data_IF_474726783006
#
_entry.id   IF_474726783006
#
_cell.length_a   1.000
_cell.length_b   1.000
_cell.length_c   1.000
_cell.angle_alpha   90.00
_cell.angle_beta   90.00
_cell.angle_gamma   90.00
#
_symmetry.space_group_name_H-M   'P 1'
#
loop_
_entity.id
_entity.type
_entity.pdbx_description
1 polymer ?
#
# COMPACT_ATOMS: atom_id res chain seq x y z
N UNK A 1 -12.56 -6.45 -0.51
CA UNK A 1 -12.21 -7.47 0.92
C UNK A 1 -13.06 -6.41 1.81
N UNK A 2 -13.67 -7.24 2.74
CA UNK A 2 -14.43 -6.71 3.70
C UNK A 2 -13.66 -6.65 4.44
N UNK A 3 -13.34 -5.20 5.36
CA UNK A 3 -11.92 -5.30 6.33
C UNK A 3 -12.47 -5.42 7.42
N UNK A 4 -13.94 -4.73 8.38
CA UNK A 4 -14.09 -4.90 9.42
C UNK A 4 -14.82 -6.72 9.67
N UNK A 5 -14.92 -7.41 9.07
CA UNK A 5 -15.26 -9.02 8.68
C UNK A 5 -14.15 -10.04 8.70
N UNK A 6 -13.13 -9.11 8.01
CA UNK A 6 -11.89 -9.85 8.04
C UNK A 6 -11.05 -9.28 9.44
N UNK A 7 -10.89 -8.23 9.85
CA UNK A 7 -10.36 -8.09 11.36
C UNK A 7 -10.87 -8.45 12.69
N UNK A 8 -12.68 -8.49 12.53
CA UNK A 8 -12.94 -9.61 13.86
C UNK A 8 -12.72 -10.86 13.47
N UNK A 9 -13.13 -11.15 12.02
CA UNK A 9 -12.78 -13.12 12.41
C UNK A 9 -11.19 -13.50 12.45
N UNK A 10 -10.27 -12.58 12.17
CA UNK A 10 -9.02 -13.03 12.22
C UNK A 10 -8.51 -12.67 14.25
N UNK A 11 -9.16 -11.97 14.89
CA UNK A 11 -9.57 -11.08 16.10
C UNK A 11 -10.22 -12.45 17.04
N UNK A 12 -10.95 -12.79 16.67
CA UNK A 12 -12.02 -14.21 17.21
C UNK A 12 -11.04 -15.45 17.30
N UNK A 13 -10.36 -15.82 15.96
CA UNK A 13 -9.44 -17.08 15.88
C UNK A 13 -8.32 -17.10 16.89
N UNK A 14 -7.72 -15.40 17.11
CA UNK A 14 -6.73 -15.39 18.10
C UNK A 14 -6.99 -15.75 19.69
N UNK A 15 -7.87 -14.94 19.65
CA UNK A 15 -8.49 -14.85 21.00
C UNK A 15 -8.82 -16.33 21.33
N UNK A 16 -9.94 -17.36 20.40
CA UNK A 16 -9.84 -18.64 20.67
C UNK A 16 -8.97 -19.54 20.82
N UNK A 17 -7.60 -18.91 20.33
CA UNK A 17 -6.12 -19.89 20.82
C UNK A 17 -5.88 -20.24 21.98
N UNK A 18 -5.75 -21.62 22.87
CA UNK A 18 -5.47 -21.55 24.46
C UNK A 18 -3.81 -21.11 23.98
N UNK A 19 -2.95 -21.11 23.32
CA UNK A 19 -1.56 -20.62 23.75
C UNK A 19 -1.38 -19.45 22.90
N UNK A 20 -2.38 -18.59 22.88
CA UNK A 20 -2.44 -16.78 22.54
C UNK A 20 -3.06 -16.09 23.76
N UNK A 21 -2.02 -15.40 24.14
CA UNK A 21 -2.76 -14.04 25.86
C UNK A 21 -2.10 -12.90 24.62
N UNK A 22 -3.78 -12.09 24.65
CA UNK A 22 -3.73 -10.73 23.78
C UNK A 22 -3.80 -9.80 24.87
N UNK A 23 -2.96 -9.06 24.88
CA UNK A 23 -2.34 -7.99 25.77
C UNK A 23 -2.74 -6.16 24.94
N UNK A 24 -3.75 -5.70 25.59
CA UNK A 24 -4.30 -4.63 25.22
C UNK A 24 -3.61 -3.20 25.84
N UNK A 25 -2.75 -3.13 24.91
CA UNK A 25 -1.57 -2.01 25.84
C UNK A 25 -0.57 -1.38 24.36
N UNK A 26 -0.38 0.07 24.95
CA UNK A 26 1.33 0.17 24.15
C UNK A 26 2.31 -0.10 24.38
N UNK A 27 2.90 -0.74 23.99
CA UNK A 27 4.58 -1.50 24.01
C UNK A 27 5.41 0.29 23.90
N UNK A 28 6.36 0.43 24.51
CA UNK A 28 7.15 1.56 24.27
C UNK A 28 8.60 1.10 24.65
N UNK A 29 9.21 -0.30 24.59
CA UNK A 29 10.01 -0.94 24.39
C UNK A 29 9.74 -2.07 24.10
N UNK A 30 10.93 -2.97 23.32
CA UNK A 30 10.84 -4.40 22.92
C UNK A 30 11.20 -4.91 23.71
N UNK A 31 10.38 -5.98 23.36
CA UNK A 31 10.45 -7.16 24.69
C UNK A 31 12.20 -7.98 25.09
N UNK A 32 12.16 -8.56 26.17
CA UNK A 32 13.26 -9.01 25.86
C UNK A 32 12.82 -10.96 25.32
N UNK A 33 13.95 -11.74 25.10
CA UNK A 33 13.67 -12.72 23.91
C UNK A 33 13.09 -12.87 22.89
N UNK A 34 12.80 -13.55 22.27
CA UNK A 34 12.05 -13.89 20.71
C UNK A 34 11.01 -12.95 20.27
N UNK A 35 10.78 -11.95 19.56
CA UNK A 35 10.28 -11.05 19.06
C UNK A 35 9.59 -11.16 18.12
N UNK A 36 8.06 -11.22 17.29
CA UNK A 36 8.38 -10.16 15.94
C UNK A 36 7.42 -8.44 15.91
N UNK A 37 8.14 -8.08 15.40
CA UNK A 37 7.13 -6.44 15.39
C UNK A 37 6.37 -6.40 14.08
N UNK A 38 5.27 -6.33 14.09
CA UNK A 38 4.66 -5.97 13.47
C UNK A 38 3.16 -5.04 13.38
N UNK A 39 3.98 -3.80 13.67
CA UNK A 39 3.21 -2.88 14.32
C UNK A 39 2.53 -2.21 13.37
N UNK A 40 3.00 -2.47 11.99
CA UNK A 40 2.69 -1.51 10.81
C UNK A 40 3.18 0.05 10.47
N UNK A 41 2.46 0.72 9.97
CA UNK A 41 2.58 1.87 9.65
C UNK A 41 2.61 2.72 10.60
N UNK A 42 1.31 2.75 11.09
CA UNK A 42 1.26 4.02 12.34
C UNK A 42 1.70 3.49 13.78
N UNK A 43 3.04 2.88 13.63
CA UNK A 43 3.96 2.58 15.10
C UNK A 43 3.84 3.94 15.35
N UNK A 44 4.06 3.34 17.09
CA UNK A 44 3.55 4.48 18.02
C UNK A 44 5.32 4.89 18.00
N UNK A 45 5.44 6.46 18.63
CA UNK A 45 6.55 7.15 18.60
C UNK A 45 7.58 6.66 19.47
N UNK A 46 6.69 6.26 20.64
CA UNK A 46 7.47 5.28 21.55
C UNK A 46 8.37 4.39 21.01
N UNK A 47 7.56 3.41 20.15
CA UNK A 47 8.11 2.19 19.91
C UNK A 47 8.64 2.31 18.12
N UNK A 48 8.67 3.25 17.72
CA UNK A 48 9.52 3.78 16.47
C UNK A 48 11.06 4.08 17.41
N UNK A 49 11.02 5.03 18.16
CA UNK A 49 12.17 5.32 18.98
C UNK A 49 12.77 4.36 19.45
N UNK A 50 12.62 2.95 20.19
CA UNK A 50 12.77 2.02 20.32
C UNK A 50 13.28 1.39 19.51
N UNK A 51 12.67 1.26 18.41
CA UNK A 51 12.85 0.79 17.04
C UNK A 51 14.65 1.04 16.96
N UNK A 52 14.53 2.34 16.64
CA UNK A 52 15.74 3.53 16.23
C UNK A 52 17.10 2.94 17.32
N UNK A 53 16.79 3.12 18.36
CA UNK A 53 17.87 2.46 19.72
C UNK A 53 18.76 1.12 19.09
N UNK A 54 17.50 0.32 18.60
CA UNK A 54 18.28 -0.47 17.85
C UNK A 54 18.97 -0.80 16.17
N UNK A 55 18.90 0.08 15.65
CA UNK A 55 19.62 0.68 14.30
C UNK A 55 19.75 2.04 14.30
N UNK A 56 20.61 2.29 14.96
CA UNK A 56 20.61 4.17 15.22
C UNK A 56 21.27 4.58 13.87
N UNK A 57 21.94 3.90 13.02
CA UNK A 57 22.28 4.50 11.42
C UNK A 57 21.07 4.99 10.30
N UNK A 58 19.95 4.52 10.82
CA UNK A 58 18.75 4.16 9.64
C UNK A 58 17.26 5.43 10.04
N UNK A 59 17.34 5.86 9.36
CA UNK A 59 16.05 7.03 9.31
C UNK A 59 15.03 5.73 9.49
N UNK A 60 13.92 5.92 10.33
CA UNK A 60 12.51 5.12 10.06
C UNK A 60 11.42 5.81 9.39
N UNK A 61 11.41 7.05 8.01
CA UNK A 61 10.72 7.36 8.09
C UNK A 61 10.20 7.46 6.58
N UNK A 62 8.91 7.25 6.70
CA UNK A 62 8.39 7.53 4.88
C UNK A 62 6.87 8.46 5.33
N UNK A 63 6.83 8.95 4.37
CA UNK A 63 5.23 9.91 4.34
C UNK A 63 4.12 9.36 3.55
N UNK A 64 3.03 9.00 3.98
CA UNK A 64 2.06 8.55 3.36
C UNK A 64 0.54 9.92 3.63
N UNK A 65 0.25 9.95 2.09
CA UNK A 65 -0.76 11.44 2.02
C UNK A 65 -1.89 10.55 2.03
N UNK A 66 -3.29 10.81 2.86
CA UNK A 66 -4.24 11.02 2.23
C UNK A 66 -5.30 11.94 1.80
N UNK A 67 -5.92 11.13 0.92
CA UNK A 67 -6.92 11.67 0.00
C UNK A 67 -7.95 11.93 0.59
N UNK A 68 -8.36 13.59 0.08
CA UNK A 68 -9.96 13.74 0.61
C UNK A 68 -11.09 13.40 0.47
N UNK A 69 -12.05 13.12 1.31
CA UNK A 69 -13.09 12.55 1.19
C UNK A 69 -14.32 13.63 0.93
N UNK A 70 -15.35 13.72 0.10
CA UNK A 70 -16.77 13.98 -0.47
C UNK A 70 -18.14 13.80 0.15
N UNK A 71 -18.96 14.65 0.18
CA UNK A 71 -20.20 13.83 0.29
C UNK A 71 -20.78 13.52 -1.11
N UNK A 72 -21.17 12.65 -1.76
CA UNK A 72 -22.01 12.59 -2.82
C UNK A 72 -22.86 13.56 -2.97
N UNK A 73 -23.87 13.99 -2.29
CA UNK A 73 -25.09 14.93 -2.07
C UNK A 73 -24.51 16.14 -2.90
N UNK A 74 -23.28 16.75 -2.26
CA UNK A 74 -22.74 17.88 -2.70
C UNK A 74 -21.92 17.97 -3.92
N UNK A 75 -21.77 16.60 -4.36
CA UNK A 75 -21.24 16.78 -6.02
C UNK A 75 -22.04 17.22 -6.95
N UNK A 76 -21.74 18.06 -8.06
CA UNK A 76 -22.53 18.11 -8.94
C UNK A 76 -22.31 16.83 -10.10
N UNK A 77 -23.23 16.41 -10.28
CA UNK A 77 -23.60 15.19 -11.13
C UNK A 77 -24.30 15.48 -12.84
N UNK A 78 -24.83 16.78 -12.84
CA UNK A 78 -24.45 17.40 -14.10
C UNK A 78 -22.89 17.75 -15.09
N UNK A 79 -22.12 17.99 -14.28
CA UNK A 79 -20.87 18.02 -14.11
C UNK A 79 -19.77 16.72 -13.99
N UNK A 80 -20.62 15.55 -13.83
CA UNK A 80 -20.22 14.32 -13.55
C UNK A 80 -21.04 13.34 -14.13
N UNK A 81 -19.82 12.30 -14.20
CA UNK A 81 -20.69 10.72 -14.57
C UNK A 81 -20.61 9.30 -14.05
N UNK A 82 -21.06 8.42 -13.98
CA UNK A 82 -20.58 6.82 -13.32
C UNK A 82 -20.39 6.48 -14.47
N UNK A 83 -18.78 5.80 -14.13
CA UNK A 83 -18.48 4.63 -15.09
C UNK A 83 -17.24 3.90 -14.70
N UNK A 84 -17.30 2.75 -15.45
CA UNK A 84 -15.85 2.04 -15.16
C UNK A 84 -14.78 2.17 -16.00
N UNK A 85 -13.69 2.26 -16.16
CA UNK A 85 -12.42 2.38 -17.14
C UNK A 85 -13.04 0.90 -18.22
N UNK A 86 -13.05 1.70 -19.47
CA UNK A 86 -12.93 0.37 -20.20
C UNK A 86 -14.30 -1.09 -20.16
N UNK A 87 -15.16 -0.08 -19.83
CA UNK A 87 -16.76 -0.83 -19.51
C UNK A 87 -16.28 -1.94 -18.21
N UNK A 88 -15.24 -2.54 -17.75
CA UNK A 88 -14.97 -3.39 -17.07
C UNK A 88 -15.73 -3.11 -15.77
N UNK A 89 -16.74 -3.85 -15.13
CA UNK A 89 -17.28 -4.26 -13.79
C UNK A 89 -18.09 -2.99 -14.24
N UNK A 90 -19.02 -2.81 -12.60
CA UNK A 90 -19.99 -1.90 -12.44
C UNK A 90 -19.22 -0.90 -12.67
N UNK A 91 -19.96 0.58 -12.88
CA UNK A 91 -20.05 1.61 -12.66
C UNK A 91 -19.69 2.55 -11.46
N UNK A 92 -18.54 1.72 -10.52
CA UNK A 92 -18.43 2.38 -9.11
C UNK A 92 -17.76 3.57 -8.91
N UNK A 93 -17.06 4.17 -9.90
CA UNK A 93 -16.39 5.74 -10.23
C UNK A 93 -17.39 6.57 -10.98
N UNK A 94 -17.64 7.67 -9.92
CA UNK A 94 -18.14 9.12 -10.48
C UNK A 94 -16.99 9.54 -10.69
N UNK A 95 -16.90 9.97 -11.95
CA UNK A 95 -16.16 10.84 -12.84
C UNK A 95 -16.38 12.10 -13.05
N UNK A 96 -15.42 13.13 -13.05
CA UNK A 96 -15.61 14.40 -12.82
C UNK A 96 -14.27 15.04 -14.11
N UNK A 97 -14.97 15.75 -15.08
CA UNK A 97 -14.33 15.67 -16.30
C UNK A 97 -13.93 17.32 -15.85
N UNK A 98 -12.76 17.43 -16.76
CA UNK A 98 -12.20 18.58 -17.07
C UNK A 98 -11.72 19.09 -18.50
N UNK A 99 -12.08 20.04 -18.96
CA UNK A 99 -11.65 20.93 -20.33
C UNK A 99 -9.91 21.01 -20.26
N UNK A 100 -9.57 21.27 -20.94
CA UNK A 100 -7.91 21.71 -21.17
C UNK A 100 -7.75 22.94 -20.37
N UNK A 101 -8.64 24.17 -20.63
CA UNK A 101 -8.46 25.23 -19.87
C UNK A 101 -8.66 25.12 -18.59
N UNK A 102 -9.66 24.72 -18.19
CA UNK A 102 -9.84 23.94 -16.35
C UNK A 102 -8.89 23.11 -15.93
N UNK A 103 -8.24 22.75 -16.45
CA UNK A 103 -7.10 21.62 -16.31
C UNK A 103 -5.65 22.38 -16.21
N UNK A 104 -6.23 23.23 -16.90
CA UNK A 104 -4.45 24.29 -16.89
C UNK A 104 -4.66 25.35 -15.77
N UNK A 105 -5.67 25.60 -15.82
CA UNK A 105 -5.80 26.80 -14.57
C UNK A 105 -5.78 25.94 -13.34
N UNK A 106 -6.42 24.70 -13.39
CA UNK A 106 -6.23 23.56 -11.80
C UNK A 106 -4.77 23.68 -11.39
N UNK A 107 -4.38 23.19 -12.47
CA UNK A 107 -2.48 22.44 -12.24
C UNK A 107 -1.84 23.83 -11.85
N UNK A 108 -2.30 24.93 -12.41
CA UNK A 108 -1.06 26.24 -11.71
C UNK A 108 -1.45 26.70 -10.95
N UNK A 109 -2.80 26.20 -10.44
CA UNK A 109 -3.10 27.21 -8.94
C UNK A 109 -2.61 25.71 -7.68
N UNK A 110 -2.15 24.49 -8.05
CA UNK A 110 -2.15 23.66 -7.32
C UNK A 110 -0.64 23.64 -7.07
N UNK A 111 0.12 24.01 -7.93
CA UNK A 111 1.18 24.56 -8.27
C UNK A 111 1.91 25.26 -7.36
N UNK A 112 1.09 26.63 -7.29
CA UNK A 112 1.50 27.64 -5.89
C UNK A 112 0.31 27.63 -4.66
N UNK A 113 -0.16 26.58 -4.86
CA UNK A 113 -0.86 26.26 -3.50
C UNK A 113 0.09 26.29 -2.42
N UNK A 114 -0.71 26.44 -0.94
CA UNK A 114 0.26 26.76 0.02
C UNK A 114 0.06 25.39 1.08
N UNK A 115 1.02 24.48 1.34
CA UNK A 115 1.01 23.84 2.12
C UNK A 115 1.86 23.83 3.50
N UNK A 116 0.92 22.00 3.83
CA UNK A 116 1.05 22.60 5.21
C UNK A 116 2.57 22.23 5.99
N UNK A 117 3.02 22.61 6.57
CA UNK A 117 4.32 22.55 7.66
C UNK A 117 4.55 20.83 8.23
N UNK A 118 5.26 20.27 7.68
CA UNK A 118 5.50 19.33 7.82
C UNK A 118 6.48 18.99 8.09
N UNK A 119 7.12 18.49 10.10
CA UNK A 119 8.47 18.58 10.13
C UNK A 119 9.36 17.48 10.04
N UNK A 120 10.23 17.78 9.23
CA UNK A 120 11.20 16.67 8.63
C UNK A 120 10.75 16.18 7.25
N UNK A 121 9.69 16.80 6.47
CA UNK A 121 9.13 16.44 5.13
C UNK A 121 10.41 16.85 4.11
N UNK A 122 11.22 15.54 3.56
CA UNK A 122 12.06 15.42 2.17
C UNK A 122 11.19 15.66 1.41
N UNK A 123 11.00 16.17 0.02
CA UNK A 123 10.16 15.92 -0.83
C UNK A 123 11.15 14.31 -1.87
N UNK A 124 12.20 14.00 -1.46
CA UNK A 124 12.68 13.13 -1.57
C UNK A 124 12.71 11.25 -0.92
N UNK A 125 11.77 11.80 -0.07
CA UNK A 125 11.16 10.75 1.23
C UNK A 125 9.72 10.13 0.88
N UNK A 126 9.03 10.39 0.57
CA UNK A 126 7.82 10.00 -0.13
C UNK A 126 7.57 9.21 -1.21
N UNK A 127 6.89 7.94 -0.88
CA UNK A 127 6.90 6.67 -1.64
C UNK A 127 5.55 7.20 -2.85
N UNK A 128 6.39 6.74 -4.18
CA UNK A 128 5.73 6.74 -5.23
C UNK A 128 3.86 6.56 -5.49
N UNK A 129 3.79 5.28 -4.87
CA UNK A 129 2.69 5.01 -5.07
C UNK A 129 1.44 6.11 -3.89
N UNK A 130 2.20 6.81 -3.01
CA UNK A 130 1.25 7.58 -2.39
C UNK A 130 1.76 9.37 -2.36
N UNK A 131 2.75 9.39 -3.42
CA UNK A 131 2.99 10.26 -3.49
C UNK A 131 1.65 11.71 -3.90
N UNK A 132 2.35 13.24 -3.21
CA UNK A 132 0.91 14.21 -2.93
C UNK A 132 0.80 14.38 -4.32
N UNK A 133 -0.49 15.06 -4.72
CA UNK A 133 -0.80 15.41 -6.27
C UNK A 133 -0.21 16.85 -6.20
N UNK A 134 0.11 17.81 -5.37
CA UNK A 134 0.84 18.85 -5.93
C UNK A 134 2.56 18.71 -6.06
N UNK A 135 2.71 17.50 -5.46
CA UNK A 135 4.70 17.60 -5.91
C UNK A 135 4.02 16.71 -6.94
N UNK A 136 3.33 15.87 -7.87
CA UNK A 136 3.28 14.85 -9.31
C UNK A 136 2.99 16.20 -9.94
N UNK A 137 1.90 17.14 -9.76
CA UNK A 137 2.04 18.40 -10.82
C UNK A 137 3.30 19.53 -10.73
N UNK A 138 4.29 19.22 -9.78
CA UNK A 138 5.17 19.88 -10.19
C UNK A 138 6.58 19.57 -11.02
N UNK A 139 6.73 17.97 -11.25
CA UNK A 139 7.04 16.93 -12.05
C UNK A 139 6.88 17.11 -12.98
N UNK A 140 5.41 17.63 -13.86
CA UNK A 140 5.43 17.91 -15.14
C UNK A 140 4.08 18.66 -15.23
N UNK A 141 3.83 19.39 -16.16
CA UNK A 141 2.08 20.40 -16.45
C UNK A 141 1.48 19.34 -16.65
N UNK A 142 1.79 17.87 -17.41
CA UNK A 142 0.91 17.16 -18.29
C UNK A 142 0.97 15.56 -17.14
N UNK A 143 1.88 15.68 -15.75
CA UNK A 143 2.15 14.60 -15.58
C UNK A 143 0.64 14.01 -14.51
N UNK A 144 -0.07 14.86 -14.35
CA UNK A 144 -1.57 13.93 -13.37
C UNK A 144 -2.47 13.61 -14.49
N UNK A 145 -2.50 14.09 -15.77
CA UNK A 145 -2.75 13.14 -16.80
C UNK A 145 -3.00 11.67 -17.59
N UNK A 146 -1.14 11.49 -16.96
CA UNK A 146 -0.54 10.06 -17.41
C UNK A 146 -0.57 9.96 -16.01
N UNK A 147 -1.30 10.01 -14.76
CA UNK A 147 -1.19 9.85 -13.58
C UNK A 147 -2.90 9.30 -13.03
N UNK A 148 -3.35 10.08 -11.57
CA UNK A 148 -4.24 10.04 -10.93
C UNK A 148 -5.55 11.06 -12.16
N UNK A 149 -5.60 11.75 -13.12
CA UNK A 149 -6.23 12.45 -13.66
C UNK A 149 -6.70 11.76 -15.16
N UNK A 150 -5.90 10.96 -15.60
CA UNK A 150 -5.79 10.22 -16.69
C UNK A 150 -7.38 9.87 -17.09
N UNK A 151 -7.60 10.50 -18.79
CA UNK A 151 -8.80 9.71 -19.60
C UNK A 151 -9.06 9.01 -19.50
N UNK A 152 -8.00 8.20 -20.46
CA UNK A 152 -7.93 7.13 -20.86
C UNK A 152 -8.68 6.01 -20.73
N UNK A 153 -9.49 5.58 -21.26
CA UNK A 153 -10.79 4.25 -20.96
C UNK A 153 -11.60 4.48 -20.37
N UNK A 154 -11.98 5.95 -20.29
CA UNK A 154 -13.44 6.36 -20.34
C UNK A 154 -14.28 7.42 -21.27
N UNK A 155 -14.90 7.54 -21.18
CA UNK A 155 -16.04 7.48 -22.35
C UNK A 155 -16.88 8.29 -21.50
N UNK A 156 -17.22 10.18 -21.84
CA UNK A 156 -18.04 11.08 -21.29
C UNK A 156 -19.67 10.62 -21.91
N UNK A 157 -20.34 10.24 -21.54
CA UNK A 157 -21.95 10.36 -21.83
C UNK A 157 -22.09 11.39 -22.33
N UNK A 158 -21.82 12.88 -21.74
CA UNK A 158 -22.82 13.73 -22.23
C UNK A 158 -22.10 14.43 -23.28
N UNK A 159 -20.75 14.28 -23.90
CA UNK A 159 -20.00 14.59 -25.38
C UNK A 159 -20.03 13.20 -26.00
N UNK A 160 -20.12 12.46 -25.62
CA UNK A 160 -19.78 11.31 -26.44
C UNK A 160 -18.15 11.17 -26.79
N UNK A 161 -17.28 12.05 -26.32
CA UNK A 161 -15.84 11.51 -26.76
C UNK A 161 -14.93 11.42 -25.31
N UNK A 162 -13.69 11.53 -25.61
CA UNK A 162 -12.76 10.96 -24.20
C UNK A 162 -12.62 12.56 -23.80
N UNK A 163 -12.47 13.15 -22.56
CA UNK A 163 -12.21 14.26 -21.43
C UNK A 163 -10.76 14.79 -21.55
N UNK A 164 -10.45 15.80 -21.51
CA UNK A 164 -8.70 16.19 -21.36
C UNK A 164 -8.09 15.98 -20.04
N UNK A 165 -8.90 15.63 -19.25
CA UNK A 165 -8.61 15.02 -17.53
C UNK A 165 -9.91 14.90 -17.17
N UNK A 166 -9.85 13.98 -16.30
CA UNK A 166 -10.79 13.28 -15.53
C UNK A 166 -10.45 12.70 -14.10
N UNK A 167 -11.43 13.47 -12.75
CA UNK A 167 -10.73 13.39 -11.50
C UNK A 167 -12.02 12.04 -11.18
N UNK A 168 -10.88 11.04 -10.51
CA UNK A 168 -12.54 9.94 -10.05
C UNK A 168 -12.76 9.61 -8.45
N UNK A 169 -14.11 9.54 -8.44
CA UNK A 169 -14.22 9.82 -7.10
C UNK A 169 -14.30 8.15 -6.59
N UNK A 170 -14.09 7.43 -5.35
CA UNK A 170 -14.34 6.25 -5.23
C UNK A 170 -15.49 6.23 -3.53
N UNK A 171 -16.39 5.28 -4.13
CA UNK A 171 -17.00 5.04 -3.14
C UNK A 171 -16.32 4.82 -1.88
N UNK A 172 -16.45 5.39 -0.59
CA UNK A 172 -15.58 5.17 0.53
C UNK A 172 -16.31 4.44 1.64
N UNK A 173 -17.67 4.17 1.85
CA UNK A 173 -18.96 3.53 2.59
C UNK A 173 -19.89 3.11 1.78
N UNK A 174 -20.21 2.11 2.79
CA UNK A 174 -21.24 0.91 2.41
C UNK A 174 -22.29 1.47 1.44
N UNK A 175 -23.12 2.79 2.53
CA UNK A 175 -24.23 3.56 1.66
C UNK A 175 -24.15 4.49 0.79
N UNK A 176 -22.78 4.40 -0.10
CA UNK A 176 -22.11 4.68 -1.02
C UNK A 176 -22.71 6.71 -1.00
N UNK A 177 -22.65 6.99 0.44
CA UNK A 177 -22.98 9.10 0.74
C UNK A 177 -21.61 9.10 0.68
N UNK A 178 -20.37 8.76 0.75
CA UNK A 178 -19.13 9.22 1.19
C UNK A 178 -18.46 8.43 -0.16
N UNK A 179 -17.44 9.73 -0.97
CA UNK A 179 -16.06 9.50 -1.78
C UNK A 179 -15.36 9.79 -1.92
N UNK A 180 -14.12 9.67 -1.61
CA UNK A 180 -12.89 9.98 -1.93
C UNK A 180 -12.14 10.22 -3.30
N UNK A 181 -11.00 11.38 -3.34
CA UNK A 181 -10.84 11.61 -4.81
C UNK A 181 -9.17 10.63 -4.70
N UNK A 182 -9.46 9.82 -5.58
CA UNK A 182 -8.87 8.93 -6.23
C UNK A 182 -7.11 9.59 -6.79
N UNK A 183 -6.10 9.19 -5.96
CA UNK A 183 -4.92 9.96 -6.33
C UNK A 183 -4.86 11.29 -6.02
N UNK A 184 -5.73 11.70 -5.32
CA UNK A 184 -5.65 13.14 -4.61
C UNK A 184 -5.33 12.79 -3.13
N UNK A 185 -3.84 12.71 -3.03
CA UNK A 185 -3.30 12.27 -1.52
C UNK A 185 -2.64 13.97 -1.63
N UNK A 186 -2.78 14.36 -0.64
CA UNK A 186 -1.97 16.01 -0.36
C UNK A 186 -1.59 16.29 1.22
N UNK A 187 -0.58 17.28 0.87
CA UNK A 187 -0.02 18.14 1.90
C UNK A 187 -0.73 19.53 2.52
N UNK A 188 -1.41 19.99 1.07
CA UNK A 188 -1.79 21.28 1.18
C UNK A 188 -2.50 21.73 2.71
N UNK A 189 -2.58 23.19 2.86
CA UNK A 189 -3.44 23.35 4.04
C UNK A 189 -4.67 23.40 3.67
N UNK A 190 -5.65 22.71 4.81
CA UNK A 190 -7.05 22.44 4.27
C UNK A 190 -8.04 23.64 4.05
N UNK A 191 -7.44 25.12 3.77
CA UNK A 191 -8.04 26.29 2.97
C UNK A 191 -7.75 26.13 1.79
N UNK A 192 -6.57 25.31 1.17
CA UNK A 192 -6.07 25.90 -0.02
C UNK A 192 -6.41 24.35 -0.99
N UNK A 193 -7.11 23.28 -0.03
CA UNK A 193 -7.79 22.22 -0.54
C UNK A 193 -8.78 22.52 -0.82
N UNK A 194 -9.48 23.18 -0.04
CA UNK A 194 -11.23 23.37 -0.79
C UNK A 194 -10.98 24.53 -1.76
N UNK A 195 -10.12 25.10 -1.73
CA UNK A 195 -10.25 26.17 -2.66
C UNK A 195 -9.33 25.89 -4.24
N UNK A 196 -8.41 24.70 -4.53
CA UNK A 196 -7.92 24.42 -5.38
C UNK A 196 -8.61 22.94 -6.04
N UNK A 197 -9.17 22.60 -4.91
CA UNK A 197 -10.11 21.10 -5.25
C UNK A 197 -11.66 21.86 -6.03
N UNK A 198 -11.83 23.09 -5.06
CA UNK A 198 -13.05 23.36 -5.79
C UNK A 198 -13.49 24.09 -7.26
N UNK A 199 -12.27 24.14 -7.82
CA UNK A 199 -11.87 24.82 -9.38
C UNK A 199 -12.18 23.41 -10.63
N UNK A 200 -12.59 22.03 -10.06
CA UNK A 200 -12.97 21.13 -10.33
C UNK A 200 -14.55 21.21 -10.82
N UNK A 201 -14.82 21.16 -12.06
CA UNK A 201 -16.44 21.63 -12.34
C UNK A 201 -17.16 20.85 -11.14
N UNK A 202 -16.98 19.81 -11.59
CA UNK A 202 -18.36 18.70 -10.51
C UNK A 202 -17.92 19.24 -8.87
N UNK A 203 -17.01 19.49 -8.49
CA UNK A 203 -16.73 19.54 -7.02
C UNK A 203 -16.90 21.14 -6.76
N UNK A 204 -17.22 22.05 -7.34
CA UNK A 204 -17.45 23.54 -6.94
C UNK A 204 -17.91 24.02 -5.77
N UNK A 205 -19.04 22.97 -5.44
CA UNK A 205 -19.85 22.91 -4.31
C UNK A 205 -19.25 22.44 -2.73
N UNK A 206 -18.55 21.17 -3.40
CA UNK A 206 -18.35 19.65 -3.05
C UNK A 206 -18.15 20.23 -1.13
N UNK A 207 -18.76 19.43 -0.19
CA UNK A 207 -18.60 19.57 0.99
C UNK A 207 -18.11 17.81 1.59
N UNK A 208 -16.65 18.59 1.96
CA UNK A 208 -15.38 17.95 2.10
C UNK A 208 -15.55 17.78 4.16
N UNK A 209 -16.08 16.21 4.23
CA UNK A 209 -16.23 15.85 5.58
C UNK A 209 -14.88 15.34 5.78
N UNK A 210 -13.75 14.95 5.12
CA UNK A 210 -12.31 14.77 5.57
C UNK A 210 -11.54 15.33 4.67
N UNK A 211 -10.60 16.57 4.94
CA UNK A 211 -9.41 16.72 3.95
C UNK A 211 -8.54 15.91 4.06
N UNK A 212 -7.89 15.51 3.06
CA UNK A 212 -6.03 15.25 2.84
C UNK A 212 -4.80 15.73 3.88
N UNK A 213 -4.61 15.41 4.24
CA UNK A 213 -3.26 15.17 5.35
C UNK A 213 -2.28 13.75 5.21
N UNK A 214 -0.74 14.84 5.08
CA UNK A 214 0.32 13.74 5.48
C UNK A 214 0.37 13.10 7.06
N UNK A 215 0.32 11.57 6.56
CA UNK A 215 0.92 10.71 8.07
C UNK A 215 2.14 10.54 7.94
N UNK A 216 2.73 10.48 8.98
CA UNK A 216 4.60 9.95 9.01
C UNK A 216 4.01 8.26 9.69
N UNK A 217 4.70 7.53 8.19
CA UNK A 217 4.44 6.43 8.17
C UNK A 217 5.81 5.62 8.58
N UNK A 218 6.12 4.69 9.45
CA UNK A 218 7.22 3.75 9.99
C UNK A 218 7.70 2.65 8.91
N UNK A 219 8.41 2.95 8.56
CA UNK A 219 8.98 1.72 7.78
C UNK A 219 10.61 1.22 7.85
N UNK A 220 11.11 0.22 7.51
CA UNK A 220 12.71 -0.13 7.93
C UNK A 220 13.27 0.06 6.10
N UNK A 221 14.51 0.40 6.36
CA UNK A 221 15.64 0.11 4.80
C UNK A 221 15.65 -1.53 5.06
N UNK A 222 14.54 -2.29 4.74
CA UNK A 222 15.17 -3.62 4.97
C UNK A 222 16.48 -4.20 4.04
N UNK A 223 16.79 -3.72 3.15
CA UNK A 223 17.64 -4.36 2.43
C UNK A 223 19.03 -4.22 3.35
N UNK A 224 19.42 -3.18 3.69
CA UNK A 224 19.97 -3.22 5.28
C UNK A 224 19.96 -3.83 6.01
N UNK A 225 18.67 -3.52 6.94
CA UNK A 225 18.72 -4.23 8.12
C UNK A 225 18.29 -5.85 8.35
N UNK A 226 17.33 -6.10 7.01
CA UNK A 226 16.51 -7.51 7.53
C UNK A 226 17.07 -8.64 6.51
N UNK A 227 17.45 -9.80 6.86
CA UNK A 227 17.64 -10.81 6.53
C UNK A 227 16.48 -11.55 5.45
N UNK A 228 16.28 -12.38 4.28
CA UNK A 228 15.47 -12.87 3.97
C UNK A 228 14.17 -13.93 4.83
N UNK A 229 14.27 -13.69 5.38
CA UNK A 229 13.68 -14.45 7.15
C UNK A 229 13.20 -13.09 7.29
N UNK A 230 13.37 -12.33 7.17
CA UNK A 230 12.94 -10.71 8.12
C UNK A 230 13.39 -10.45 9.14
N UNK A 231 14.44 -11.35 9.41
CA UNK A 231 15.59 -10.92 10.88
C UNK A 231 16.12 -9.94 11.11
N UNK A 232 15.97 -9.09 12.12
CA UNK A 232 17.09 -7.85 12.24
C UNK A 232 18.99 -8.49 12.24
N UNK A 233 19.68 -8.17 11.23
CA UNK A 233 20.98 -8.72 10.91
C UNK A 233 21.61 -8.56 11.99
N UNK A 234 21.69 -7.63 12.74
CA UNK A 234 22.84 -7.20 14.04
C UNK A 234 22.07 -7.61 15.13
N UNK A 235 20.80 -8.14 15.64
CA UNK A 235 19.98 -8.89 17.17
C UNK A 235 19.14 -9.91 16.08
N UNK A 236 18.92 -11.13 15.73
CA UNK A 236 18.54 -12.18 15.17
C UNK A 236 17.44 -12.99 15.87
N UNK A 237 17.07 -12.40 17.06
CA UNK A 237 16.44 -12.42 17.81
C UNK A 237 14.90 -11.62 17.73
N UNK A 238 15.18 -10.43 16.76
CA UNK A 238 14.53 -9.57 16.45
C UNK A 238 14.10 -9.79 14.92
N UNK A 239 12.50 -9.74 14.67
CA UNK A 239 12.15 -10.40 13.54
C UNK A 239 11.14 -9.20 13.21
N UNK A 240 10.74 -8.59 12.14
CA UNK A 240 9.84 -7.78 11.86
C UNK A 240 8.68 -8.18 10.65
N UNK A 241 7.64 -8.29 10.58
CA UNK A 241 6.28 -8.37 9.98
C UNK A 241 5.65 -7.09 8.96
N UNK A 242 4.87 -7.36 7.95
CA UNK A 242 3.77 -6.35 7.28
C UNK A 242 4.36 -5.11 6.54
N UNK A 243 4.02 -4.25 6.47
CA UNK A 243 4.25 -3.00 5.90
C UNK A 243 5.10 -2.50 6.30
N UNK A 244 5.56 -2.63 7.42
CA UNK A 244 6.51 -1.69 8.02
C UNK A 244 8.06 -2.02 7.32
N UNK A 245 8.27 -3.60 6.72
CA UNK A 245 9.02 -4.07 6.25
C UNK A 245 9.43 -3.45 4.53
N UNK A 246 9.02 -2.75 4.15
CA UNK A 246 8.67 -2.07 2.88
C UNK A 246 7.80 -3.18 1.85
N UNK A 247 7.07 -4.42 2.28
CA UNK A 247 5.88 -5.22 2.12
C UNK A 247 4.71 -4.41 2.08
N UNK A 248 4.07 -3.84 0.76
CA UNK A 248 2.90 -3.48 0.16
C UNK A 248 1.91 -4.16 -0.13
N UNK A 249 0.15 -4.18 0.08
CA UNK A 249 -0.63 -4.63 0.44
C UNK A 249 -1.12 -5.89 1.59
N UNK A 250 -2.08 -5.82 1.22
CA UNK A 250 -2.92 -6.59 2.88
C UNK A 250 -2.47 -8.08 2.68
N UNK A 251 -2.48 -8.95 1.51
CA UNK A 251 -2.34 -10.38 0.98
C UNK A 251 -0.45 -10.34 1.46
N UNK A 252 0.34 -9.68 0.94
CA UNK A 252 1.90 -9.76 1.25
C UNK A 252 2.70 -9.67 2.54
N UNK A 253 1.35 -8.51 3.29
CA UNK A 253 1.91 -8.54 4.88
C UNK A 253 1.31 -9.12 5.34
N UNK A 254 0.46 -10.07 5.40
CA UNK A 254 -0.12 -11.48 5.45
C UNK A 254 0.99 -12.80 5.71
N UNK A 255 1.59 -12.46 4.29
CA UNK A 255 2.22 -13.64 4.08
C UNK A 255 3.54 -13.04 4.70
N UNK A 256 4.20 -12.33 4.83
CA UNK A 256 5.35 -11.91 5.04
C UNK A 256 5.09 -11.79 7.05
N UNK A 257 3.94 -11.99 7.34
CA UNK A 257 3.82 -12.39 9.22
C UNK A 257 4.00 -14.18 9.19
N UNK A 258 3.64 -15.12 8.24
CA UNK A 258 3.14 -15.99 8.11
C UNK A 258 4.36 -16.68 7.59
N UNK A 259 5.43 -15.96 7.15
CA UNK A 259 6.39 -16.71 6.66
C UNK A 259 7.17 -16.54 8.26
N UNK A 260 7.46 -15.12 8.70
CA UNK A 260 8.05 -15.10 10.05
C UNK A 260 8.31 -15.79 11.24
N UNK A 261 6.54 -15.93 11.37
CA UNK A 261 5.93 -16.86 11.98
C UNK A 261 6.57 -18.27 12.24
N UNK A 262 6.65 -19.01 10.83
CA UNK A 262 6.65 -20.49 10.28
C UNK A 262 8.35 -20.40 10.88
N UNK A 263 9.68 -19.57 10.29
CA UNK A 263 10.93 -19.10 10.89
C UNK A 263 11.10 -19.07 11.58
N UNK A 264 10.15 -18.49 13.24
CA UNK A 264 10.63 -18.01 14.55
C UNK A 264 10.23 -19.43 15.00
N UNK A 265 9.07 -20.00 14.58
CA UNK A 265 9.13 -21.26 15.14
C UNK A 265 10.02 -22.95 14.97
N UNK A 266 10.15 -22.91 13.62
CA UNK A 266 11.50 -23.86 13.46
C UNK A 266 12.35 -23.44 13.95
N UNK A 267 13.24 -22.12 14.39
CA UNK A 267 13.64 -21.97 15.63
C UNK A 267 14.04 -22.20 16.27
N UNK A 268 13.15 -21.99 16.99
CA UNK A 268 12.52 -22.19 18.48
C UNK A 268 12.40 -23.69 18.93
N UNK A 269 12.22 -24.80 17.94
CA UNK A 269 12.35 -26.15 17.68
C UNK A 269 12.94 -26.82 17.46
N UNK A 270 14.31 -25.70 17.09
CA UNK A 270 15.57 -26.30 16.38
C UNK A 270 15.38 -26.79 15.01
N UNK A 271 14.45 -26.61 14.32
CA UNK A 271 14.15 -26.88 12.56
C UNK A 271 14.57 -26.44 11.78
N UNK A 272 15.28 -27.21 10.72
CA UNK A 272 15.82 -25.98 9.44
C UNK A 272 15.13 -25.15 9.18
N UNK A 273 15.18 -23.99 8.85
CA UNK A 273 14.90 -23.09 7.85
C UNK A 273 13.99 -23.66 7.04
N UNK A 274 12.90 -22.66 6.74
CA UNK A 274 11.67 -22.75 5.88
C UNK A 274 12.04 -21.77 4.93
N UNK A 275 13.39 -21.75 3.90
CA UNK A 275 13.52 -21.24 2.65
C UNK A 275 12.46 -21.22 1.40
N UNK A 276 11.78 -20.19 1.26
CA UNK A 276 10.89 -19.86 0.02
C UNK A 276 11.36 -19.42 -1.17
N UNK A 277 11.70 -20.52 -2.63
CA UNK A 277 12.66 -19.88 -3.42
C UNK A 277 12.13 -18.45 -4.17
N UNK A 278 12.75 -18.17 -4.64
CA UNK A 278 12.79 -16.35 -5.29
C UNK A 278 11.89 -16.90 -6.67
N UNK A 279 11.61 -17.97 -6.65
CA UNK A 279 10.63 -18.61 -8.00
C UNK A 279 9.11 -18.66 -7.47
N UNK A 280 9.07 -18.36 -6.30
CA UNK A 280 7.94 -18.10 -5.88
C UNK A 280 7.15 -16.97 -5.20
N UNK A 281 6.50 -16.35 -5.17
CA UNK A 281 5.74 -14.86 -4.63
C UNK A 281 5.97 -14.23 -3.55
N UNK A 282 6.16 -14.95 -2.50
CA UNK A 282 6.82 -14.86 -1.08
C UNK A 282 8.17 -14.76 -0.95
N UNK A 283 8.51 -15.88 -1.79
CA UNK A 283 10.43 -15.95 -1.53
C UNK A 283 10.73 -14.64 -2.62
N UNK A 284 10.10 -14.15 -3.75
CA UNK A 284 10.87 -13.30 -4.48
C UNK A 284 10.87 -12.08 -3.20
N UNK A 285 9.39 -11.53 -3.00
CA UNK A 285 9.13 -10.68 -2.12
C UNK A 285 10.42 -10.49 -0.91
N UNK A 286 10.23 -11.70 -0.45
CA UNK A 286 11.75 -11.79 0.92
C UNK A 286 12.44 -11.14 0.46
N UNK A 287 13.32 -11.74 -0.40
CA UNK A 287 14.15 -11.60 -1.54
C UNK A 287 14.96 -9.85 -2.03
N UNK A 288 13.51 -9.56 -2.66
CA UNK A 288 13.57 -8.09 -2.76
C UNK A 288 13.58 -7.16 -1.47
N UNK A 289 12.83 -7.73 -0.22
CA UNK A 289 13.05 -6.47 0.96
C UNK A 289 14.37 -6.85 1.82
N UNK A 290 14.88 -7.73 1.03
CA UNK A 290 16.34 -8.42 2.39
C UNK A 290 17.77 -8.14 1.30
N UNK A 291 17.80 -7.58 0.52
CA UNK A 291 18.67 -6.78 -0.92
C UNK A 291 18.64 -6.74 -2.46
N UNK A 292 17.76 -7.28 -2.65
CA UNK A 292 17.39 -7.47 -3.87
C UNK A 292 17.44 -6.11 -4.71
N UNK A 293 16.95 -5.28 -4.18
CA UNK A 293 16.15 -4.20 -4.61
C UNK A 293 17.52 -3.56 -5.39
N UNK A 294 17.51 -2.55 -6.36
CA UNK A 294 19.13 -1.83 -6.77
C UNK A 294 18.79 -0.30 -7.06
N UNK A 295 18.87 0.85 -5.90
CA UNK A 295 19.45 1.95 -5.59
C UNK A 295 18.49 2.28 -4.21
N UNK A 296 17.56 3.21 -4.31
CA UNK A 296 16.94 3.67 -3.01
C UNK A 296 16.01 3.10 -3.12
N UNK A 297 15.60 2.08 -1.69
CA UNK A 297 14.92 1.12 -1.32
C UNK A 297 13.33 1.51 -1.09
N UNK A 298 12.30 1.06 -2.45
CA UNK A 298 11.26 1.52 -2.05
C UNK A 298 10.25 0.44 -2.08
N UNK A 299 9.29 0.63 -1.14
CA UNK A 299 8.08 -0.65 -0.33
C UNK A 299 7.48 -0.85 -1.66
N UNK A 300 7.37 -2.11 -2.09
CA UNK A 300 6.27 -2.93 -3.11
C UNK A 300 5.72 -4.27 -2.88
N UNK A 301 4.47 -3.86 -3.65
CA UNK A 301 3.30 -4.63 -3.92
C UNK A 301 4.38 -5.92 -4.95
N UNK A 302 4.09 -7.67 -4.22
CA UNK A 302 4.23 -8.14 -4.90
C UNK A 302 3.91 -8.30 -6.41
N UNK A 303 5.09 -8.46 -7.82
CA UNK A 303 4.48 -8.36 -9.07
C UNK A 303 5.40 -9.78 -10.02
N UNK A 304 4.70 -10.29 -10.92
CA UNK A 304 5.36 -10.80 -11.27
C UNK A 304 6.95 -10.19 -12.31
N UNK A 305 7.44 -9.51 -11.80
CA UNK A 305 8.83 -8.58 -12.43
C UNK A 305 10.28 -9.27 -11.47
N UNK A 306 9.42 -9.21 -10.18
CA UNK A 306 10.60 -9.28 -8.86
C UNK A 306 10.52 -10.96 -8.92
N UNK A 307 9.08 -12.02 -9.45
CA UNK A 307 9.53 -13.40 -9.20
C UNK A 307 10.75 -14.13 -10.22
N UNK A 308 11.76 -14.76 -10.32
CA UNK A 308 12.87 -15.43 -11.12
C UNK A 308 11.83 -15.78 -12.48
N UNK A 309 12.64 -15.10 -13.63
CA UNK A 309 11.80 -15.24 -14.69
C UNK A 309 12.55 -16.73 -15.37
N UNK A 310 11.31 -17.21 -16.40
CA UNK A 310 11.26 -18.81 -16.25
C UNK A 310 12.81 -18.74 -17.85
N UNK A 311 13.51 -20.03 -17.63
CA UNK A 311 14.39 -20.08 -18.19
C UNK A 311 14.36 -19.79 -19.94
N UNK A 312 12.85 -19.61 -20.38
CA UNK A 312 12.72 -20.22 -21.74
C UNK A 312 11.98 -18.97 -21.99
N UNK A 313 11.17 -18.57 -23.09
CA UNK A 313 10.57 -17.31 -23.70
C UNK A 313 8.74 -18.45 -24.02
N UNK A 314 8.02 -17.11 -23.58
CA UNK A 314 6.80 -17.47 -23.61
C UNK A 314 5.83 -16.33 -24.10
N UNK A 315 5.48 -16.58 -25.20
CA UNK A 315 4.78 -15.84 -25.91
C UNK A 315 3.36 -15.29 -25.31
N UNK A 316 3.55 -13.61 -25.19
CA UNK A 316 2.34 -13.22 -24.82
C UNK A 316 2.47 -12.97 -23.22
N UNK A 317 1.87 -11.69 -22.58
CA UNK A 317 2.38 -11.31 -21.44
C UNK A 317 1.36 -12.13 -20.28
N UNK A 318 0.18 -12.50 -20.46
CA UNK A 318 -0.71 -13.06 -19.94
C UNK A 318 -0.50 -14.95 -19.76
N UNK A 319 0.19 -15.23 -20.70
CA UNK A 319 0.60 -16.67 -20.73
C UNK A 319 2.07 -16.81 -20.00
N UNK A 320 3.16 -15.97 -20.30
CA UNK A 320 4.24 -15.96 -19.36
C UNK A 320 4.01 -15.98 -17.94
N UNK A 321 2.53 -14.74 -17.34
CA UNK A 321 2.34 -14.65 -15.77
C UNK A 321 1.47 -15.89 -15.72
N UNK A 322 1.11 -16.49 -16.53
CA UNK A 322 0.42 -18.15 -15.99
C UNK A 322 1.14 -19.38 -15.69
N UNK A 323 2.64 -19.26 -16.24
CA UNK A 323 3.30 -20.35 -16.34
C UNK A 323 4.46 -19.97 -15.17
N UNK A 324 4.51 -18.57 -14.81
CA UNK A 324 5.00 -18.14 -13.58
C UNK A 324 4.57 -18.48 -12.29
N UNK A 325 3.10 -18.12 -12.39
CA UNK A 325 1.99 -18.58 -11.17
C UNK A 325 2.32 -20.16 -11.17
N UNK A 326 1.78 -21.20 -12.04
CA UNK A 326 1.68 -22.41 -12.17
C UNK A 326 3.12 -23.26 -11.46
N UNK A 327 4.31 -22.24 -12.19
CA UNK A 327 5.48 -22.79 -11.19
C UNK A 327 5.67 -22.47 -9.99
N UNK A 328 5.18 -21.23 -9.72
CA UNK A 328 5.23 -20.77 -8.11
C UNK A 328 4.36 -21.69 -7.30
N UNK A 329 2.79 -22.18 -7.53
CA UNK A 329 2.38 -23.10 -6.83
C UNK A 329 2.86 -24.39 -7.17
N UNK A 330 3.63 -24.93 -7.59
CA UNK A 330 3.93 -26.48 -7.67
C UNK A 330 4.93 -26.54 -6.86
N UNK A 331 6.36 -25.81 -6.62
CA UNK A 331 6.89 -25.32 -5.66
C UNK A 331 6.15 -25.21 -4.80
N UNK A 332 5.57 -24.40 -3.98
CA UNK A 332 4.96 -24.30 -2.60
C UNK A 332 4.18 -25.59 -1.91
N UNK A 333 3.59 -27.02 -3.14
CA UNK A 333 3.04 -27.91 -3.45
C UNK A 333 4.24 -29.19 -2.92
N UNK A 334 5.27 -29.06 -3.77
CA UNK A 334 6.54 -29.77 -3.37
C UNK A 334 6.88 -29.22 -1.90
N UNK A 335 7.18 -28.36 -1.78
CA UNK A 335 7.49 -28.02 -0.35
C UNK A 335 6.92 -28.38 1.09
N UNK A 336 5.55 -28.54 0.66
CA UNK A 336 4.29 -29.37 1.76
C UNK A 336 4.47 -30.50 1.54
N UNK A 337 4.55 -31.45 0.31
CA UNK A 337 4.96 -33.03 0.28
C UNK A 337 6.61 -33.47 1.09
N UNK A 338 7.81 -32.40 1.09
CA UNK A 338 8.67 -32.62 1.71
C UNK A 338 8.61 -32.45 3.11
N UNK A 339 7.80 -31.65 3.89
CA UNK A 339 7.68 -31.16 5.08
C UNK A 339 6.61 -31.73 5.26
N UNK A 340 6.76 -33.41 5.89
CA UNK A 340 5.57 -33.79 6.60
C UNK A 340 5.28 -33.46 8.15
N UNK A 341 5.86 -32.36 8.66
CA UNK A 341 6.03 -31.72 10.01
C UNK A 341 4.73 -30.38 9.78
N UNK A 342 3.93 -30.22 8.56
CA UNK A 342 2.52 -29.29 8.60
C UNK A 342 1.52 -30.31 8.82
N UNK A 343 1.55 -31.62 8.82
CA UNK A 343 0.01 -32.29 9.13
C UNK A 343 -0.53 -31.77 10.51
N UNK A 344 -0.72 -30.86 10.83
CA UNK A 344 -1.61 -30.88 12.04
C UNK A 344 -2.74 -31.21 11.56
N UNK A 345 -2.64 -32.78 11.60
CA UNK A 345 -3.89 -33.56 12.51
C UNK A 345 -5.07 -32.93 13.11
N UNK A 346 -5.80 -32.42 12.43
CA UNK A 346 -6.97 -32.09 12.58
C UNK A 346 -7.16 -33.29 13.98
N UNK A 347 -6.71 -32.91 15.38
CA UNK A 347 -7.24 -33.91 16.46
C UNK A 347 -8.07 -32.62 17.41
N UNK A 348 -9.63 -33.10 16.90
CA UNK A 348 -10.84 -32.77 17.60
C UNK A 348 -10.61 -32.18 18.60
#
# INVERSE_FOLDING_TARGET
>A
MDREGFSEYITQRLRACPNVEVEERELTEIPEGEAVIATGPLTSDAMAEAIVRLCPEFDLHFYDAVAPIVTLESVDMENAYLASRYGKGTADYVNCPMTKEEYEAFVTELRAAKEAPVHGFDDGAVFEGCMPVEVMARRGFDTLRYGPMKPVGLRNPHTGGEDWAVVQLRRDNAEGTLYNLVGFQTHLTFGEQKRVFSMIPALRNAEFVRYGVMHRNTYLDSPRLLDRYYRLKSEPRISFAGQMTGVEGYVESAASGMLVGIETAARQLGLPAVDFPAETAIGALAQYISGGSVGDFQPMNVNFGIITPLGYRVKGKRNKNAELSARSLGIIEAMLKDREVLSIEDNN
#
